data_IF_322200923110
#
_entry.id   IF_322200923110
#
_cell.length_a   1.000
_cell.length_b   1.000
_cell.length_c   1.000
_cell.angle_alpha   90.00
_cell.angle_beta   90.00
_cell.angle_gamma   90.00
#
_symmetry.space_group_name_H-M   'P 1'
#
loop_
_entity.id
_entity.type
_entity.pdbx_description
1 polymer ?
#
# COMPACT_ATOMS: atom_id res chain seq x y z
N UNK A 1 46.86 -15.65 36.83
CA UNK A 1 46.67 -17.08 36.71
C UNK A 1 45.23 -16.98 37.64
N UNK A 2 44.33 -16.36 37.50
CA UNK A 2 42.99 -16.72 38.30
C UNK A 2 42.01 -17.45 37.86
N UNK A 3 41.43 -18.60 37.90
CA UNK A 3 39.87 -19.17 37.58
C UNK A 3 39.07 -18.35 37.84
N UNK A 4 38.00 -18.26 37.21
CA UNK A 4 36.38 -18.11 37.29
C UNK A 4 35.40 -19.34 36.83
N UNK A 5 35.44 -19.80 38.53
CA UNK A 5 34.00 -20.92 38.26
C UNK A 5 32.89 -20.65 37.88
N UNK A 6 32.51 -21.36 36.99
CA UNK A 6 30.43 -21.00 36.15
C UNK A 6 29.58 -21.74 37.32
N UNK A 7 28.69 -20.99 37.85
CA UNK A 7 27.75 -21.52 38.35
C UNK A 7 26.63 -21.77 37.37
N UNK A 8 26.01 -22.72 37.46
CA UNK A 8 24.78 -23.50 36.19
C UNK A 8 23.38 -23.12 37.50
N UNK A 9 22.77 -22.20 37.28
CA UNK A 9 21.40 -22.25 37.99
C UNK A 9 20.45 -23.01 37.30
N UNK A 10 19.91 -23.97 37.37
CA UNK A 10 19.14 -24.82 36.72
C UNK A 10 17.16 -24.23 37.76
N UNK A 11 16.71 -23.44 36.67
CA UNK A 11 15.34 -23.34 37.47
C UNK A 11 14.72 -24.10 36.79
N UNK A 12 13.68 -25.61 37.25
CA UNK A 12 12.97 -26.73 37.63
C UNK A 12 11.18 -25.36 37.41
N UNK A 13 10.84 -25.00 36.10
CA UNK A 13 9.03 -25.10 36.32
C UNK A 13 8.24 -25.96 36.13
N UNK A 14 7.62 -26.35 37.32
CA UNK A 14 6.33 -27.17 37.53
C UNK A 14 5.06 -26.57 36.91
N UNK A 15 4.51 -27.31 35.58
CA UNK A 15 3.29 -27.71 35.33
C UNK A 15 2.38 -27.59 35.89
N UNK A 16 1.55 -27.08 36.51
CA UNK A 16 0.20 -27.61 36.83
C UNK A 16 -1.18 -27.24 35.83
N UNK A 17 -1.37 -28.36 35.70
CA UNK A 17 -2.97 -28.29 34.88
C UNK A 17 -4.00 -27.95 35.57
N UNK A 18 -4.60 -26.88 35.59
CA UNK A 18 -6.16 -27.04 36.21
C UNK A 18 -7.38 -26.87 35.03
N UNK A 19 -7.70 -27.99 35.03
CA UNK A 19 -9.36 -28.15 34.36
C UNK A 19 -10.27 -27.34 34.83
N UNK A 20 -11.03 -26.83 34.13
CA UNK A 20 -12.37 -26.11 34.46
C UNK A 20 -13.42 -25.69 33.27
N UNK A 21 -14.38 -26.67 33.29
CA UNK A 21 -15.26 -26.31 32.81
C UNK A 21 -16.45 -25.63 32.15
N UNK A 22 -16.53 -25.83 31.10
CA UNK A 22 -17.12 -25.03 29.99
C UNK A 22 -18.97 -25.20 30.74
N UNK A 23 -19.60 -24.22 31.03
CA UNK A 23 -21.02 -24.27 30.62
C UNK A 23 -21.65 -23.51 29.62
N UNK A 24 -22.58 -23.94 28.68
CA UNK A 24 -23.41 -23.61 27.38
C UNK A 24 -24.21 -22.60 28.15
N UNK A 25 -24.49 -21.39 27.34
CA UNK A 25 -25.19 -20.63 26.93
C UNK A 25 -26.59 -21.44 26.42
N UNK A 26 -28.26 -21.17 26.52
CA UNK A 26 -29.07 -21.45 25.69
C UNK A 26 -29.22 -20.12 24.71
N UNK A 27 -29.42 -20.59 23.22
CA UNK A 27 -29.72 -19.94 22.26
C UNK A 27 -31.45 -19.50 22.49
N UNK A 28 -31.83 -18.24 22.31
CA UNK A 28 -33.20 -17.34 22.54
C UNK A 28 -33.72 -18.26 21.10
N UNK A 29 -35.61 -18.32 21.16
CA UNK A 29 -36.41 -18.98 20.36
C UNK A 29 -36.57 -18.78 19.10
N UNK A 30 -37.17 -19.02 18.39
CA UNK A 30 -37.54 -18.61 17.08
C UNK A 30 -39.20 -18.20 17.25
N UNK A 31 -39.40 -16.80 16.56
CA UNK A 31 -40.85 -16.30 15.98
C UNK A 31 -40.97 -16.92 14.91
N UNK A 32 -41.90 -17.61 14.81
CA UNK A 32 -42.56 -17.72 13.40
C UNK A 32 -43.97 -16.85 13.84
N UNK A 33 -43.95 -16.20 12.73
CA UNK A 33 -45.56 -15.29 12.39
C UNK A 33 -46.16 -15.27 11.04
N UNK A 34 -46.77 -16.04 10.81
CA UNK A 34 -47.46 -15.57 9.18
C UNK A 34 -48.15 -14.18 9.44
N UNK A 35 -48.50 -13.55 8.73
CA UNK A 35 -49.67 -12.86 7.76
C UNK A 35 -49.54 -12.14 6.27
N UNK A 36 -50.12 -12.82 5.29
CA UNK A 36 -50.12 -12.10 4.39
C UNK A 36 -51.78 -11.35 3.80
N UNK A 37 -50.96 -9.93 3.37
CA UNK A 37 -51.85 -9.20 2.95
C UNK A 37 -51.16 -8.86 1.56
N UNK A 38 -51.94 -8.59 0.47
CA UNK A 38 -51.72 -8.20 -1.32
C UNK A 38 -52.03 -7.28 -1.28
N UNK A 39 -51.42 -6.00 -1.58
CA UNK A 39 -51.91 -4.91 -1.92
C UNK A 39 -51.34 -4.22 -3.58
N UNK A 40 -51.94 -4.65 -4.40
CA UNK A 40 -51.90 -4.15 -6.16
C UNK A 40 -50.76 -2.70 -6.07
N UNK A 41 -49.84 -3.23 -6.73
CA UNK A 41 -48.76 -1.93 -7.26
C UNK A 41 -49.40 -1.37 -8.54
N UNK A 42 -49.67 -0.10 -9.17
CA UNK A 42 -50.04 0.21 -10.78
C UNK A 42 -48.39 0.21 -11.28
N UNK A 43 -48.33 -0.77 -12.34
CA UNK A 43 -47.54 -1.10 -12.93
C UNK A 43 -47.07 0.36 -13.77
N UNK A 44 -46.22 1.01 -13.60
CA UNK A 44 -45.30 2.30 -14.12
C UNK A 44 -43.61 1.83 -13.85
N UNK A 45 -43.22 1.24 -15.43
CA UNK A 45 -41.91 1.19 -16.00
C UNK A 45 -41.06 2.48 -15.57
N UNK A 46 -39.90 2.52 -14.54
CA UNK A 46 -39.34 3.90 -14.91
C UNK A 46 -38.33 4.12 -16.18
N UNK A 47 -39.04 5.11 -16.86
CA UNK A 47 -37.71 5.35 -17.70
C UNK A 47 -36.35 4.94 -17.42
N UNK A 48 -35.57 4.30 -18.64
CA UNK A 48 -34.36 4.36 -18.30
C UNK A 48 -33.58 5.35 -18.14
N UNK A 49 -32.72 5.62 -16.32
CA UNK A 49 -31.80 6.85 -16.28
C UNK A 49 -30.61 6.36 -17.11
N UNK A 50 -30.23 7.95 -17.93
CA UNK A 50 -29.29 8.43 -18.52
C UNK A 50 -28.23 7.49 -17.44
N UNK A 51 -27.17 6.77 -18.49
CA UNK A 51 -26.18 6.11 -18.14
C UNK A 51 -25.54 7.19 -17.82
N UNK A 52 -24.42 7.63 -16.08
CA UNK A 52 -23.84 8.48 -16.33
C UNK A 52 -22.51 8.41 -17.15
N UNK A 53 -22.02 9.95 -17.93
CA UNK A 53 -20.87 10.22 -18.87
C UNK A 53 -19.90 9.67 -18.35
N UNK A 54 -18.72 8.28 -18.56
CA UNK A 54 -17.82 8.41 -18.07
C UNK A 54 -16.98 9.59 -17.89
N UNK A 55 -16.62 9.60 -16.85
CA UNK A 55 -15.48 10.70 -16.42
C UNK A 55 -14.60 10.64 -17.64
N UNK A 56 -14.43 12.03 -18.60
CA UNK A 56 -13.06 11.72 -19.51
C UNK A 56 -12.17 12.43 -18.55
N UNK A 57 -11.80 10.95 -17.68
CA UNK A 57 -9.93 11.64 -17.02
C UNK A 57 -9.41 12.47 -18.37
N UNK A 58 -8.66 13.41 -17.72
CA UNK A 58 -7.67 13.80 -18.46
C UNK A 58 -6.02 13.23 -18.83
N UNK A 59 -5.20 13.00 -20.35
CA UNK A 59 -4.55 12.13 -20.12
C UNK A 59 -3.62 12.95 -19.13
N UNK A 60 -3.29 11.60 -18.48
CA UNK A 60 -1.92 11.62 -17.81
C UNK A 60 -0.50 11.26 -18.37
N UNK A 61 0.08 12.08 -18.80
CA UNK A 61 1.62 11.67 -19.55
C UNK A 61 2.30 11.68 -18.40
N UNK A 62 3.28 10.19 -18.58
CA UNK A 62 4.06 9.76 -17.72
C UNK A 62 5.17 10.24 -18.81
N UNK A 63 6.73 10.45 -18.73
CA UNK A 63 7.55 10.98 -19.12
C UNK A 63 9.15 10.27 -18.35
N UNK A 64 10.01 10.27 -19.05
CA UNK A 64 11.24 9.58 -18.51
C UNK A 64 12.23 10.71 -18.51
N UNK A 65 12.74 11.13 -17.69
CA UNK A 65 14.09 12.13 -17.11
C UNK A 65 15.37 11.95 -17.71
N UNK A 66 15.50 10.62 -18.39
CA UNK A 66 16.66 9.89 -19.09
C UNK A 66 16.27 10.68 -20.17
N UNK A 67 15.76 11.50 -20.62
CA UNK A 67 15.99 12.31 -21.86
C UNK A 67 16.28 13.72 -22.16
N UNK A 68 17.36 14.06 -22.92
CA UNK A 68 17.60 15.88 -22.56
C UNK A 68 16.43 16.11 -23.58
N UNK A 69 16.22 17.17 -22.89
CA UNK A 69 14.79 17.89 -23.87
C UNK A 69 15.28 19.13 -23.86
N UNK A 70 16.47 19.54 -23.55
CA UNK A 70 16.44 21.27 -24.11
C UNK A 70 15.81 22.25 -22.90
N UNK A 71 15.09 23.10 -23.29
CA UNK A 71 14.05 24.06 -23.39
C UNK A 71 12.95 23.57 -23.66
N UNK A 72 12.10 23.22 -22.76
CA UNK A 72 10.16 22.66 -22.97
C UNK A 72 9.79 23.73 -22.61
N UNK A 73 8.46 24.64 -23.11
CA UNK A 73 7.47 25.60 -22.11
C UNK A 73 8.47 26.49 -21.23
N UNK A 74 9.55 26.79 -21.43
CA UNK A 74 10.11 27.55 -20.98
C UNK A 74 10.82 27.38 -19.65
N UNK A 75 11.03 25.89 -19.15
CA UNK A 75 11.37 25.24 -18.18
C UNK A 75 12.59 24.41 -18.87
N UNK A 76 14.08 24.23 -18.54
CA UNK A 76 15.32 24.19 -19.27
C UNK A 76 15.67 23.05 -18.20
N UNK A 77 15.52 22.15 -18.60
CA UNK A 77 16.21 20.81 -18.39
C UNK A 77 17.81 20.67 -18.45
N UNK A 78 18.49 20.39 -17.30
CA UNK A 78 19.85 20.01 -17.30
C UNK A 78 20.29 18.81 -16.28
N UNK A 79 21.03 18.08 -16.89
CA UNK A 79 21.88 17.11 -16.39
C UNK A 79 22.07 16.75 -14.63
N UNK A 80 21.77 16.11 -14.52
CA UNK A 80 21.86 16.04 -12.65
C UNK A 80 23.37 15.37 -12.82
N UNK A 81 23.81 15.54 -11.55
CA UNK A 81 25.07 14.36 -11.71
C UNK A 81 25.51 14.44 -9.89
N UNK A 82 24.60 15.05 -9.27
CA UNK A 82 24.17 14.92 -7.72
C UNK A 82 23.70 13.10 -7.12
N UNK A 83 23.44 13.42 -5.78
CA UNK A 83 22.43 12.22 -5.34
C UNK A 83 21.20 12.47 -5.12
N UNK A 84 20.60 11.31 -5.65
CA UNK A 84 19.24 11.07 -6.17
C UNK A 84 18.57 10.78 -4.22
N UNK A 85 18.07 11.77 -3.82
CA UNK A 85 17.44 11.25 -2.23
C UNK A 85 15.94 10.54 -2.58
N UNK A 86 16.20 9.73 -1.52
CA UNK A 86 15.23 8.31 -1.07
C UNK A 86 14.61 9.02 -0.20
N UNK A 87 13.05 8.96 0.03
CA UNK A 87 12.22 8.65 1.25
C UNK A 87 11.38 7.76 1.50
N UNK A 88 11.09 6.76 1.98
CA UNK A 88 9.75 5.59 2.66
C UNK A 88 9.28 6.15 3.41
N UNK A 89 7.95 5.40 3.21
CA UNK A 89 7.21 5.45 4.22
C UNK A 89 6.32 4.08 4.35
N UNK A 90 5.40 3.82 5.40
CA UNK A 90 4.64 3.11 5.80
C UNK A 90 2.83 3.36 5.79
N UNK A 91 2.23 2.83 5.47
CA UNK A 91 1.08 3.47 5.67
C UNK A 91 0.92 4.49 6.78
N UNK A 92 0.03 5.28 6.28
CA UNK A 92 0.06 6.52 7.68
C UNK A 92 -1.41 6.98 8.40
N UNK A 93 -1.16 6.92 9.75
CA UNK A 93 -2.01 6.96 10.65
C UNK A 93 -2.60 8.30 10.03
N UNK A 94 -4.33 7.81 10.04
CA UNK A 94 -5.55 8.55 10.02
C UNK A 94 -6.13 9.24 11.28
N UNK A 95 -6.20 8.38 11.93
CA UNK A 95 -6.73 8.92 13.28
C UNK A 95 -5.69 8.53 14.60
N UNK A 96 -4.76 9.64 14.95
CA UNK A 96 -3.93 8.96 15.87
C UNK A 96 -4.13 8.93 17.59
N UNK A 97 -5.52 9.17 17.54
CA UNK A 97 -5.75 8.65 18.88
C UNK A 97 -6.32 7.24 18.94
N UNK A 98 -6.48 6.69 18.07
CA UNK A 98 -6.38 5.14 17.73
C UNK A 98 -5.25 4.25 17.99
N UNK A 99 -4.09 4.91 16.99
CA UNK A 99 -2.88 4.91 16.82
C UNK A 99 -1.96 4.97 18.30
N UNK A 100 -2.04 5.71 19.10
CA UNK A 100 -1.24 5.92 20.65
C UNK A 100 -2.34 5.74 21.86
N UNK A 101 -3.21 5.34 21.57
CA UNK A 101 -4.32 4.41 22.85
C UNK A 101 -3.45 3.80 23.88
N UNK A 102 -1.94 3.37 23.66
CA UNK A 102 -1.30 2.97 24.87
C UNK A 102 -1.00 1.29 24.63
N UNK A 103 -1.82 0.67 23.95
CA UNK A 103 -1.58 -0.45 23.52
C UNK A 103 -0.54 -0.73 23.19
N UNK A 104 -0.51 -2.55 23.02
CA UNK A 104 0.95 -3.01 22.25
C UNK A 104 1.78 -2.69 20.76
N UNK A 105 0.54 -1.64 19.96
CA UNK A 105 0.97 -1.66 19.20
C UNK A 105 1.98 -0.28 18.93
N UNK A 106 1.54 0.67 19.83
CA UNK A 106 1.60 1.99 19.78
C UNK A 106 2.82 2.62 19.82
N UNK A 107 3.91 1.53 20.64
CA UNK A 107 5.23 2.20 20.56
C UNK A 107 5.93 1.86 19.18
N UNK A 108 5.24 0.82 18.27
CA UNK A 108 6.15 0.26 16.84
C UNK A 108 5.13 1.43 16.15
N UNK A 109 3.78 1.95 16.28
CA UNK A 109 3.41 2.38 15.21
C UNK A 109 4.31 4.38 15.42
N UNK A 110 4.10 4.61 16.45
CA UNK A 110 5.33 5.74 17.31
C UNK A 110 6.94 5.57 15.70
N UNK A 111 7.44 5.01 16.56
CA UNK A 111 8.67 3.99 15.64
C UNK A 111 8.57 4.07 14.17
N UNK A 112 7.84 3.96 13.65
CA UNK A 112 8.08 3.56 11.84
C UNK A 112 6.95 4.14 11.54
N UNK A 113 5.64 4.89 11.53
CA UNK A 113 4.58 5.06 11.10
C UNK A 113 4.45 6.89 11.01
N UNK A 114 4.14 7.44 10.59
CA UNK A 114 3.90 9.12 10.19
C UNK A 114 2.57 9.42 10.41
N UNK A 115 1.52 10.29 10.84
CA UNK A 115 0.53 10.82 10.76
C UNK A 115 -0.07 11.51 9.71
N UNK A 116 -1.12 11.49 9.23
CA UNK A 116 -1.67 12.41 8.02
C UNK A 116 -1.18 13.96 8.70
N UNK A 117 -1.01 14.64 9.52
CA UNK A 117 -0.42 15.83 9.77
C UNK A 117 1.26 15.91 9.29
N UNK A 118 1.53 15.11 9.94
CA UNK A 118 2.91 14.82 9.28
C UNK A 118 3.82 14.44 8.20
N UNK A 119 2.75 13.65 7.59
CA UNK A 119 3.04 13.25 6.01
C UNK A 119 2.85 14.84 5.06
N UNK A 120 1.79 15.82 5.19
CA UNK A 120 1.18 16.73 5.06
C UNK A 120 2.47 17.74 4.63
N UNK A 121 3.22 17.87 6.08
CA UNK A 121 4.30 18.48 6.10
C UNK A 121 5.50 18.36 5.79
N UNK A 122 5.47 16.67 5.63
CA UNK A 122 6.69 16.15 5.08
C UNK A 122 6.61 16.73 3.29
N UNK A 123 5.16 16.70 2.16
CA UNK A 123 5.27 16.87 1.40
C UNK A 123 5.62 18.52 1.25
N UNK A 124 4.71 19.32 1.78
CA UNK A 124 5.02 20.36 1.78
C UNK A 124 6.65 21.20 1.79
N UNK A 125 7.05 20.67 2.99
CA UNK A 125 8.45 20.66 2.87
C UNK A 125 9.27 20.58 1.83
N UNK A 126 9.38 18.98 0.99
CA UNK A 126 10.23 18.43 0.19
C UNK A 126 10.23 19.28 -0.95
N UNK A 127 8.94 19.47 -0.79
CA UNK A 127 8.12 20.55 -2.72
C UNK A 127 9.03 22.07 -1.99
N UNK A 128 9.19 23.04 -1.10
CA UNK A 128 9.43 24.12 -1.18
C UNK A 128 10.91 24.19 -1.03
N UNK A 129 11.57 22.88 -1.04
CA UNK A 129 12.99 22.91 -0.82
C UNK A 129 13.11 22.48 -2.35
N UNK A 130 12.24 22.77 -3.57
CA UNK A 130 12.68 22.44 -4.88
C UNK A 130 12.98 21.00 -5.22
N UNK A 131 12.82 20.04 -4.27
CA UNK A 131 12.34 18.69 -5.07
C UNK A 131 11.13 18.32 -6.01
N UNK A 132 11.80 17.34 -6.91
CA UNK A 132 10.63 17.16 -7.86
C UNK A 132 10.68 15.21 -7.83
N UNK A 133 9.74 14.36 -8.01
CA UNK A 133 9.67 13.45 -7.87
C UNK A 133 10.25 12.46 -9.29
N UNK A 134 10.89 11.74 -9.82
CA UNK A 134 11.65 11.02 -10.11
C UNK A 134 11.02 9.32 -9.66
N UNK A 135 11.10 8.56 -10.60
CA UNK A 135 10.65 7.23 -10.91
C UNK A 135 12.37 6.04 -10.42
N UNK A 136 12.44 5.23 -9.64
CA UNK A 136 13.50 4.93 -9.63
C UNK A 136 13.87 4.09 -10.70
N UNK A 137 13.02 3.22 -11.99
CA UNK A 137 13.40 2.80 -13.00
C UNK A 137 14.36 3.72 -13.53
N UNK A 138 13.99 5.43 -13.70
CA UNK A 138 14.60 6.16 -14.15
C UNK A 138 15.84 6.20 -13.97
N UNK A 139 16.45 6.07 -12.92
CA UNK A 139 17.20 6.38 -12.21
C UNK A 139 18.50 5.21 -12.57
N UNK A 140 18.04 4.28 -12.59
CA UNK A 140 18.76 2.97 -12.76
C UNK A 140 18.17 1.65 -13.84
N UNK A 141 18.85 1.37 -14.59
CA UNK A 141 18.61 0.46 -15.45
C UNK A 141 19.80 -0.80 -15.53
N UNK A 142 18.80 -1.83 -16.01
CA UNK A 142 19.73 -3.39 -15.97
C UNK A 142 20.38 -2.99 -17.24
N UNK A 143 21.41 -4.07 -17.26
CA UNK A 143 22.64 -3.96 -18.66
C UNK A 143 23.25 -5.29 -18.28
N UNK A 144 24.10 -5.93 -18.89
CA UNK A 144 25.49 -6.58 -19.00
C UNK A 144 26.50 -6.56 -18.88
N UNK A 145 27.34 -6.64 -18.12
CA UNK A 145 29.21 -6.58 -18.18
C UNK A 145 29.66 -7.31 -19.18
N UNK A 146 30.76 -6.83 -19.34
CA UNK A 146 31.55 -7.38 -20.31
C UNK A 146 31.70 -8.91 -20.39
N UNK A 147 31.57 -9.55 -18.71
CA UNK A 147 31.65 -11.04 -19.04
C UNK A 147 29.98 -12.01 -19.23
N UNK A 148 29.04 -10.91 -19.65
CA UNK A 148 27.12 -11.15 -19.70
C UNK A 148 26.83 -11.35 -18.14
N UNK A 149 27.16 -10.53 -17.25
CA UNK A 149 26.62 -10.60 -16.05
C UNK A 149 25.81 -9.30 -15.86
N UNK A 150 24.61 -9.62 -15.28
CA UNK A 150 23.62 -8.81 -15.00
C UNK A 150 24.42 -7.68 -14.22
N UNK A 151 24.02 -5.90 -14.46
CA UNK A 151 24.48 -5.01 -13.72
C UNK A 151 23.60 -4.11 -13.64
N UNK A 152 23.14 -3.57 -12.40
CA UNK A 152 22.49 -1.80 -12.74
C UNK A 152 23.47 -1.07 -12.84
N UNK A 153 22.99 -0.19 -14.51
CA UNK A 153 24.05 1.28 -13.96
C UNK A 153 22.81 2.36 -13.80
N UNK A 154 23.71 3.10 -13.63
CA UNK A 154 23.31 4.55 -13.05
C UNK A 154 22.67 5.45 -14.62
N UNK A 155 21.79 5.88 -14.56
CA UNK A 155 21.35 7.11 -15.71
C UNK A 155 21.43 8.14 -15.29
N UNK A 156 21.75 9.25 -16.49
CA UNK A 156 21.70 10.49 -16.68
C UNK A 156 20.39 11.03 -16.65
N UNK A 157 20.42 11.86 -15.33
CA UNK A 157 18.73 12.38 -15.27
C UNK A 157 18.87 13.85 -15.89
N UNK A 158 17.35 13.98 -16.55
CA UNK A 158 17.40 16.01 -17.01
C UNK A 158 16.64 16.77 -15.99
N UNK A 159 16.86 16.95 -15.28
CA UNK A 159 15.72 17.66 -14.85
C UNK A 159 15.78 19.31 -14.39
N UNK A 160 14.79 19.52 -14.39
CA UNK A 160 13.95 21.41 -14.23
C UNK A 160 15.18 22.17 -13.94
N UNK A 161 16.18 22.77 -13.72
CA UNK A 161 16.81 23.71 -13.50
C UNK A 161 16.66 24.00 -12.23
N UNK A 162 17.59 24.52 -11.31
CA UNK A 162 17.35 24.49 -9.58
C UNK A 162 16.88 23.59 -9.23
N UNK A 163 16.05 22.77 -9.67
CA UNK A 163 15.46 21.72 -8.89
C UNK A 163 16.20 20.01 -8.69
N UNK A 164 15.86 19.48 -7.30
CA UNK A 164 16.44 18.28 -7.19
C UNK A 164 15.66 16.76 -7.15
N UNK A 165 16.19 15.73 -7.62
CA UNK A 165 15.17 14.49 -7.95
C UNK A 165 14.96 13.67 -6.73
N UNK A 166 13.77 13.41 -6.61
CA UNK A 166 13.25 12.93 -5.19
C UNK A 166 12.82 11.58 -5.68
N UNK A 167 12.89 10.36 -4.54
CA UNK A 167 12.27 8.96 -5.05
C UNK A 167 11.26 9.19 -3.69
N UNK A 168 10.09 8.30 -3.58
CA UNK A 168 9.61 7.86 -2.76
C UNK A 168 9.48 6.96 -3.15
N UNK A 169 8.90 5.96 -1.89
CA UNK A 169 8.43 4.36 -1.81
C UNK A 169 7.92 4.50 -0.43
N UNK A 170 6.66 3.57 -0.86
CA UNK A 170 5.75 3.02 0.30
C UNK A 170 5.84 1.87 0.86
N UNK A 171 6.48 1.21 1.30
CA UNK A 171 6.37 -0.07 1.94
C UNK A 171 5.07 -1.03 3.02
N UNK A 172 4.62 -2.09 2.74
CA UNK A 172 3.43 -2.30 3.26
C UNK A 172 2.41 -1.63 3.72
N UNK A 173 2.07 -1.42 2.14
CA UNK A 173 0.62 -0.64 1.94
C UNK A 173 -0.22 -1.93 1.21
N UNK A 174 -0.83 -2.81 2.45
CA UNK A 174 -1.66 -4.01 2.56
C UNK A 174 -2.67 -3.88 3.25
N UNK A 175 -2.43 -2.77 4.01
CA UNK A 175 -3.62 -2.45 5.16
C UNK A 175 -3.76 -3.52 6.21
N UNK A 176 -2.85 -4.20 7.45
CA UNK A 176 -2.78 -5.39 7.65
C UNK A 176 -4.32 -5.07 8.63
N UNK A 177 -4.81 -6.84 9.37
CA UNK A 177 -5.84 -6.14 10.00
C UNK A 177 -5.36 -5.95 11.58
N UNK A 178 -3.94 -5.78 11.73
CA UNK A 178 -3.59 -5.08 12.68
C UNK A 178 -4.01 -3.36 12.58
N UNK A 179 -3.36 -3.14 11.91
CA UNK A 179 -3.83 -1.40 11.25
C UNK A 179 -5.45 -0.83 11.09
N UNK A 180 -5.95 -1.51 11.00
CA UNK A 180 -7.05 -1.66 10.96
C UNK A 180 -7.88 -1.05 12.16
N UNK A 181 -7.80 -1.64 13.57
CA UNK A 181 -8.33 -1.08 14.61
C UNK A 181 -7.05 0.05 15.02
N UNK A 182 -5.85 0.47 14.49
CA UNK A 182 -4.76 1.58 15.31
C UNK A 182 -5.05 2.87 14.64
N UNK A 183 -6.08 3.00 13.55
CA UNK A 183 -6.33 3.97 13.43
C UNK A 183 -5.91 4.71 11.91
N UNK A 184 -5.62 3.57 11.08
CA UNK A 184 -5.70 3.53 9.19
C UNK A 184 -6.73 3.22 8.74
N UNK A 185 -6.50 3.54 7.41
CA UNK A 185 -7.35 3.42 6.13
C UNK A 185 -7.70 2.02 6.04
N UNK A 186 -8.84 1.36 5.13
CA UNK A 186 -8.88 0.04 5.33
C UNK A 186 -8.17 -0.89 4.11
N UNK A 187 -8.71 0.63 2.75
CA UNK A 187 -8.27 -0.25 1.73
C UNK A 187 -8.25 1.21 0.65
N UNK A 188 -7.28 1.30 -0.64
CA UNK A 188 -7.78 1.64 -1.85
C UNK A 188 -9.21 1.38 -2.48
N UNK A 189 -9.55 2.73 -2.42
CA UNK A 189 -10.83 2.47 -3.70
C UNK A 189 -10.40 3.64 -5.00
N UNK A 190 -11.90 3.10 -6.52
CA UNK A 190 -11.62 3.24 -7.23
C UNK A 190 -13.25 4.40 -7.11
N UNK A 191 -13.16 5.76 -7.16
CA UNK A 191 -14.32 6.45 -7.29
C UNK A 191 -15.26 6.85 -8.28
N UNK A 192 -16.37 7.46 -8.32
CA UNK A 192 -17.07 7.20 -9.64
C UNK A 192 -16.65 8.45 -11.08
N UNK A 193 -15.31 9.37 -9.87
CA UNK A 193 -14.94 10.37 -11.00
C UNK A 193 -13.52 9.67 -11.16
N UNK A 194 -13.28 8.16 -11.41
CA UNK A 194 -12.13 7.91 -11.76
C UNK A 194 -11.02 8.26 -10.61
N UNK A 195 -11.24 8.67 -9.84
CA UNK A 195 -9.89 8.78 -9.05
C UNK A 195 -9.59 8.00 -7.87
N UNK A 196 -8.56 7.75 -6.81
CA UNK A 196 -8.14 6.84 -6.09
C UNK A 196 -9.01 7.63 -4.85
N UNK A 197 -9.49 6.99 -4.23
CA UNK A 197 -10.21 7.41 -2.71
C UNK A 197 -9.16 5.88 -1.91
N UNK A 198 -9.47 6.72 -0.47
CA UNK A 198 -8.73 5.88 0.77
C UNK A 198 -10.37 5.54 1.14
N UNK A 199 -11.23 4.14 1.59
CA UNK A 199 -11.90 3.78 2.57
C UNK A 199 -11.29 2.89 3.89
N UNK A 200 -12.17 3.77 4.94
CA UNK A 200 -11.66 3.34 6.22
C UNK A 200 -13.14 3.51 6.90
N UNK A 201 -12.87 3.72 8.67
CA UNK A 201 -13.77 3.69 9.18
C UNK A 201 -13.48 4.84 10.31
N UNK A 202 -14.11 5.96 10.50
CA UNK A 202 -13.43 7.25 11.62
C UNK A 202 -13.92 6.64 13.09
N UNK A 203 -13.14 6.88 14.16
CA UNK A 203 -13.26 6.05 15.93
C UNK A 203 -14.76 5.82 16.52
N UNK A 204 -15.44 6.25 15.76
CA UNK A 204 -17.02 6.26 15.81
C UNK A 204 -17.12 5.21 15.26
N UNK A 205 -16.31 4.48 14.49
CA UNK A 205 -17.28 3.39 13.65
C UNK A 205 -17.76 3.67 12.20
N UNK A 206 -18.21 5.13 11.49
CA UNK A 206 -18.65 5.36 11.00
C UNK A 206 -18.17 5.14 9.40
N UNK A 207 -18.55 4.32 7.93
CA UNK A 207 -17.59 4.41 7.47
C UNK A 207 -17.43 6.01 6.81
N UNK A 208 -16.25 5.88 6.07
CA UNK A 208 -15.21 6.95 5.61
C UNK A 208 -14.62 6.84 4.07
N UNK A 209 -15.09 7.57 3.48
CA UNK A 209 -14.52 7.83 2.22
C UNK A 209 -13.45 9.23 1.76
N UNK A 210 -12.27 8.64 1.59
CA UNK A 210 -11.74 10.18 1.85
C UNK A 210 -10.59 10.29 0.63
N UNK A 211 -9.95 11.21 0.44
CA UNK A 211 -8.16 11.80 -0.18
C UNK A 211 -7.54 12.30 0.68
N UNK A 212 -8.01 12.32 1.48
CA UNK A 212 -7.05 13.15 2.65
C UNK A 212 -6.92 12.23 4.17
N UNK A 213 -6.60 10.99 3.85
CA UNK A 213 -6.94 9.70 5.10
C UNK A 213 -5.60 9.13 4.27
N UNK A 214 -4.67 9.33 3.55
CA UNK A 214 -3.94 8.28 3.16
C UNK A 214 -3.13 8.48 2.14
N UNK A 215 -1.40 7.83 2.51
CA UNK A 215 -0.51 8.71 1.70
C UNK A 215 -0.76 8.36 0.09
N UNK A 216 -1.26 7.17 -0.55
CA UNK A 216 -1.39 7.82 -2.04
C UNK A 216 -2.65 8.36 -2.68
N UNK A 217 -3.66 8.70 -1.85
CA UNK A 217 -4.62 9.80 -2.37
C UNK A 217 -4.07 10.99 -1.77
N UNK A 218 -3.51 11.31 -0.54
CA UNK A 218 -2.77 12.55 -0.88
C UNK A 218 -1.76 13.10 -1.44
N UNK A 219 -1.01 12.03 -1.94
CA UNK A 219 -0.08 12.44 -3.08
C UNK A 219 -0.36 12.82 -4.65
N UNK A 220 -1.46 11.81 -4.57
CA UNK A 220 -2.13 11.84 -5.84
C UNK A 220 -3.10 13.16 -5.95
N UNK A 221 -3.21 13.84 -4.83
CA UNK A 221 -4.14 14.99 -5.04
C UNK A 221 -3.02 16.20 -5.01
N UNK A 222 -1.84 16.06 -4.18
CA UNK A 222 -0.82 17.05 -4.03
C UNK A 222 -0.07 17.29 -4.98
N UNK A 223 0.08 15.84 -6.27
CA UNK A 223 0.68 16.47 -7.66
C UNK A 223 0.14 17.18 -8.11
N UNK A 224 -1.91 16.67 -8.41
CA UNK A 224 -2.70 17.08 -9.06
C UNK A 224 -2.27 18.75 -8.84
N UNK A 225 -2.50 19.35 -7.71
CA UNK A 225 -2.62 20.62 -7.29
C UNK A 225 -0.55 21.37 -7.16
N UNK A 226 -0.07 20.88 -7.29
CA UNK A 226 1.24 21.19 -7.42
C UNK A 226 1.87 20.38 -8.96
N UNK A 227 1.51 20.00 -10.08
CA UNK A 227 2.01 19.50 -11.56
C UNK A 227 3.54 19.47 -11.68
N UNK A 228 4.22 20.88 -11.23
CA UNK A 228 5.43 20.59 -10.97
C UNK A 228 6.49 20.32 -10.12
N UNK A 229 5.69 19.56 -9.22
CA UNK A 229 6.48 18.38 -8.33
C UNK A 229 6.68 17.27 -9.12
N UNK A 230 5.40 16.81 -9.64
CA UNK A 230 5.78 15.27 -10.40
C UNK A 230 6.17 15.75 -11.92
N UNK A 231 7.24 16.48 -12.65
CA UNK A 231 6.78 16.96 -14.24
C UNK A 231 7.41 15.60 -14.74
N UNK A 232 7.39 14.94 -14.48
CA UNK A 232 7.96 13.67 -15.56
C UNK A 232 6.32 12.78 -15.18
N UNK A 233 5.81 13.06 -14.38
CA UNK A 233 4.15 11.70 -14.02
C UNK A 233 4.42 11.06 -13.09
N UNK A 234 5.92 11.06 -12.09
CA UNK A 234 6.34 9.68 -11.62
C UNK A 234 5.74 10.05 -10.06
N UNK A 235 5.20 9.50 -9.39
CA UNK A 235 4.93 9.58 -7.86
C UNK A 235 5.77 8.73 -7.21
N UNK A 236 5.75 7.51 -6.81
CA UNK A 236 6.57 6.56 -6.03
C UNK A 236 6.24 4.88 -5.94
N UNK A 237 6.95 4.13 -5.74
CA UNK A 237 6.69 2.54 -5.57
C UNK A 237 6.35 2.14 -4.23
N UNK A 238 5.21 1.44 -4.66
CA UNK A 238 4.28 1.01 -3.70
C UNK A 238 5.04 -0.64 -3.46
N UNK A 239 5.69 -0.96 -2.59
CA UNK A 239 6.24 -1.96 -2.06
C UNK A 239 5.67 -3.16 -1.37
N UNK A 240 5.09 -3.96 -2.53
CA UNK A 240 3.88 -4.80 -1.68
C UNK A 240 4.22 -5.77 -0.73
N UNK A 241 4.34 -6.52 0.07
CA UNK A 241 4.19 -8.00 0.56
C UNK A 241 2.90 -8.55 0.41
N UNK A 242 3.18 -10.14 0.11
CA UNK A 242 1.98 -11.04 0.17
C UNK A 242 1.19 -11.31 1.00
N UNK A 243 1.25 -11.45 2.03
CA UNK A 243 0.47 -12.34 3.19
C UNK A 243 -0.27 -11.20 3.38
N UNK A 244 -1.80 -11.81 3.87
CA UNK A 244 -2.98 -10.75 3.86
C UNK A 244 -3.41 -9.54 3.04
N UNK A 245 -2.77 -9.79 1.84
CA UNK A 245 -3.05 -9.25 0.41
C UNK A 245 -2.72 -8.31 0.07
N UNK A 246 -3.23 -7.45 -0.57
CA UNK A 246 -2.33 -5.83 -1.32
C UNK A 246 -3.62 -5.14 -1.48
N UNK A 247 -3.15 -4.15 -1.07
CA UNK A 247 -4.09 -2.35 -1.36
C UNK A 247 -5.55 -2.69 -0.74
N UNK A 248 -5.52 -3.16 0.64
CA UNK A 248 -6.56 -3.74 1.46
C UNK A 248 -7.29 -4.94 1.04
N UNK A 249 -7.08 -5.28 -0.03
CA UNK A 249 -7.99 -6.96 -0.96
C UNK A 249 -7.26 -8.11 -0.57
N UNK A 250 -7.92 -8.77 0.05
CA UNK A 250 -7.62 -10.43 0.75
C UNK A 250 -7.21 -11.34 -0.35
N UNK A 251 -6.21 -11.06 -1.61
CA UNK A 251 -5.56 -11.46 -2.66
C UNK A 251 -5.11 -12.59 -2.42
N UNK A 252 -4.35 -13.20 -1.26
CA UNK A 252 -3.42 -14.02 -0.68
C UNK A 252 -4.05 -15.63 -0.14
N UNK A 253 -3.57 -16.75 -0.17
CA UNK A 253 -3.60 -17.87 -0.50
C UNK A 253 -3.39 -18.31 1.40
N UNK A 254 -2.83 -17.62 2.22
CA UNK A 254 -1.97 -17.97 3.32
C UNK A 254 -3.26 -17.95 4.60
N UNK A 255 -3.99 -19.09 4.43
CA UNK A 255 -4.83 -19.44 5.67
C UNK A 255 -4.95 -21.00 6.25
N UNK A 256 -4.75 -21.02 7.54
CA UNK A 256 -4.58 -22.71 7.78
C UNK A 256 -5.87 -23.66 7.42
N UNK A 257 -6.70 -23.33 6.98
CA UNK A 257 -7.70 -24.50 6.45
C UNK A 257 -7.98 -23.56 4.94
N UNK A 258 -8.05 -24.16 3.61
CA UNK A 258 -8.31 -23.78 2.36
C UNK A 258 -9.66 -24.53 2.11
N UNK A 259 -10.86 -24.41 1.27
CA UNK A 259 -11.94 -24.19 1.11
C UNK A 259 -12.47 -23.59 0.06
N UNK A 260 -13.46 -23.94 -0.98
CA UNK A 260 -13.81 -23.90 -2.04
C UNK A 260 -14.64 -22.46 -2.09
N UNK A 261 -15.05 -21.54 -0.72
CA UNK A 261 -15.77 -20.68 -0.29
C UNK A 261 -14.55 -19.56 0.21
N UNK A 262 -13.19 -19.70 0.19
CA UNK A 262 -12.40 -18.63 0.88
C UNK A 262 -11.56 -18.50 -0.93
N UNK A 263 -11.49 -19.65 -1.53
CA UNK A 263 -10.94 -19.49 -2.98
C UNK A 263 -11.78 -18.47 -3.65
N UNK A 264 -13.22 -18.57 -3.64
CA UNK A 264 -13.91 -17.92 -4.48
C UNK A 264 -13.89 -16.50 -4.26
N UNK A 265 -14.06 -16.41 -2.83
CA UNK A 265 -13.95 -15.05 -1.82
C UNK A 265 -12.26 -14.36 -2.39
N UNK A 266 -11.48 -14.95 -2.28
CA UNK A 266 -10.00 -14.04 -3.27
C UNK A 266 -10.02 -13.88 -4.06
N UNK A 267 -10.64 -15.14 -5.47
CA UNK A 267 -11.08 -14.43 -6.47
C UNK A 267 -11.48 -13.19 -6.61
N UNK A 268 -12.75 -12.95 -6.05
CA UNK A 268 -13.50 -11.99 -6.26
C UNK A 268 -12.34 -10.99 -5.55
N UNK A 269 -11.81 -10.92 -4.89
CA UNK A 269 -10.80 -9.65 -4.39
C UNK A 269 -9.18 -9.49 -5.68
N UNK A 270 -9.10 -10.33 -5.90
CA UNK A 270 -8.10 -10.19 -7.17
C UNK A 270 -8.76 -9.39 -8.30
N UNK A 271 -9.86 -9.75 -8.60
CA UNK A 271 -10.76 -9.02 -9.61
C UNK A 271 -10.56 -7.96 -9.35
N UNK A 272 -11.66 -7.33 -7.92
CA UNK A 272 -11.55 -6.46 -7.32
C UNK A 272 -10.49 -5.17 -7.32
N UNK A 273 -9.32 -6.04 -7.06
CA UNK A 273 -8.20 -4.93 -6.92
C UNK A 273 -7.61 -4.52 -8.77
N UNK A 274 -7.98 -5.03 -9.91
CA UNK A 274 -7.50 -4.62 -10.65
C UNK A 274 -7.39 -3.35 -11.08
N UNK A 275 -8.73 -2.44 -11.13
CA UNK A 275 -8.87 -1.37 -11.51
C UNK A 275 -8.06 -0.33 -10.64
N UNK A 276 -7.98 -0.60 -9.77
CA UNK A 276 -6.96 0.03 -8.71
C UNK A 276 -5.48 0.29 -9.25
N UNK A 277 -5.13 -1.23 -9.20
CA UNK A 277 -3.32 -1.02 -9.90
C UNK A 277 -3.83 -0.77 -11.15
N UNK A 278 -4.55 -0.81 -12.18
CA UNK A 278 -4.59 0.14 -13.90
C UNK A 278 -4.12 1.50 -13.11
N UNK A 279 -5.25 1.86 -12.45
CA UNK A 279 -5.33 3.51 -12.16
C UNK A 279 -3.90 3.96 -11.28
N UNK A 280 -3.82 3.22 -10.63
CA UNK A 280 -2.08 3.49 -10.08
C UNK A 280 -0.98 3.32 -11.08
N UNK A 281 -0.87 2.67 -11.78
CA UNK A 281 -0.01 2.68 -12.83
C UNK A 281 -0.24 3.57 -13.46
N UNK A 282 -1.48 4.10 -14.13
CA UNK A 282 -2.04 5.28 -15.36
C UNK A 282 -1.38 6.48 -14.90
N UNK A 283 -1.33 6.45 -13.69
CA UNK A 283 -0.90 7.58 -12.64
C UNK A 283 0.49 7.71 -11.99
N UNK A 284 1.45 6.82 -12.65
CA UNK A 284 2.81 7.00 -12.12
C UNK A 284 3.25 6.57 -10.93
N UNK A 285 2.24 5.79 -10.52
CA UNK A 285 2.85 4.94 -9.46
C UNK A 285 3.61 3.35 -9.77
N UNK A 286 4.31 2.56 -9.15
CA UNK A 286 5.32 1.48 -9.56
C UNK A 286 5.08 0.52 -8.57
N UNK A 287 5.42 -0.67 -8.53
CA UNK A 287 5.27 -1.29 -7.55
C UNK A 287 6.68 -2.34 -7.49
N UNK A 288 6.91 -2.60 -6.32
CA UNK A 288 8.16 -3.69 -5.98
C UNK A 288 7.83 -4.82 -4.95
N UNK A 289 8.47 -5.33 -4.73
CA UNK A 289 9.03 -6.57 -3.54
C UNK A 289 9.13 -5.99 -2.13
N UNK A 290 7.95 -6.28 -1.25
CA UNK A 290 8.52 -6.55 -0.23
C UNK A 290 8.64 -7.45 0.89
N UNK A 291 9.03 -8.77 0.09
CA UNK A 291 8.90 -9.90 0.30
C UNK A 291 7.55 -10.54 0.43
N UNK A 292 7.11 -11.82 -0.02
CA UNK A 292 6.25 -12.30 0.46
C UNK A 292 5.49 -12.39 1.55
N UNK A 293 6.33 -12.79 2.46
CA UNK A 293 6.05 -12.97 4.09
C UNK A 293 6.63 -11.98 4.93
N UNK A 294 7.18 -10.70 4.46
CA UNK A 294 7.58 -10.19 5.07
C UNK A 294 9.14 -10.62 6.05
N UNK A 295 9.47 -11.35 5.86
CA UNK A 295 10.97 -12.08 6.13
C UNK A 295 12.35 -10.99 5.99
N UNK A 296 12.65 -11.00 7.06
CA UNK A 296 14.38 -10.25 6.84
C UNK A 296 15.49 -11.34 6.13
N UNK A 297 15.80 -11.34 4.83
CA UNK A 297 16.31 -11.69 4.36
C UNK A 297 17.69 -12.26 4.66
N UNK A 298 18.30 -11.46 5.37
CA UNK A 298 19.52 -11.67 5.95
C UNK A 298 19.88 -12.80 6.93
N UNK A 299 18.57 -12.97 7.22
CA UNK A 299 18.55 -14.09 8.78
C UNK A 299 18.11 -15.28 7.89
N UNK A 300 17.51 -15.38 6.95
CA UNK A 300 17.15 -16.40 6.13
C UNK A 300 18.13 -18.06 5.16
N UNK A 301 17.79 -19.25 5.06
CA UNK A 301 18.29 -19.76 4.01
C UNK A 301 18.35 -19.33 2.86
N UNK A 302 19.30 -19.63 1.85
CA UNK A 302 18.54 -19.18 0.60
C UNK A 302 17.31 -19.60 -0.39
N UNK A 303 17.02 -20.99 -0.15
CA UNK A 303 16.14 -21.78 -0.20
C UNK A 303 14.92 -20.86 0.72
N UNK A 304 14.61 -20.52 1.74
CA UNK A 304 13.73 -19.65 2.03
C UNK A 304 13.55 -18.30 1.09
N UNK A 305 14.17 -17.53 0.58
CA UNK A 305 14.37 -16.32 0.09
C UNK A 305 13.85 -17.03 -1.40
N UNK A 306 14.46 -17.99 -1.74
CA UNK A 306 13.64 -18.40 -3.48
C UNK A 306 12.26 -18.68 -2.99
N UNK A 307 11.76 -19.25 -2.15
CA UNK A 307 10.68 -19.81 -1.75
C UNK A 307 9.46 -18.62 -1.83
N UNK A 308 9.82 -17.60 -1.17
CA UNK A 308 9.47 -16.33 -0.51
C UNK A 308 9.07 -15.40 -1.84
N UNK A 309 10.20 -15.79 -2.92
CA UNK A 309 9.94 -14.62 -3.98
C UNK A 309 9.48 -15.06 -5.09
N UNK A 310 9.26 -16.45 -5.15
CA UNK A 310 8.43 -17.14 -6.18
C UNK A 310 7.39 -16.99 -5.82
N UNK A 311 6.89 -17.07 -4.48
CA UNK A 311 5.40 -17.05 -4.07
C UNK A 311 4.91 -15.82 -4.00
N UNK A 312 5.59 -14.41 -4.18
CA UNK A 312 5.78 -13.51 -4.18
C UNK A 312 5.19 -13.33 -5.88
N UNK A 313 5.84 -13.30 -6.50
CA UNK A 313 5.83 -13.28 -8.08
C UNK A 313 4.54 -13.88 -8.31
N UNK A 314 4.00 -15.16 -7.62
CA UNK A 314 2.59 -15.83 -8.43
C UNK A 314 1.74 -15.33 -7.55
N UNK A 315 1.75 -15.00 -6.72
CA UNK A 315 0.28 -13.92 -5.56
C UNK A 315 0.60 -12.58 -5.99
N UNK A 316 1.74 -11.69 -5.94
CA UNK A 316 1.09 -10.43 -6.20
C UNK A 316 1.87 -10.12 -7.25
N UNK A 317 3.05 -10.73 -7.77
CA UNK A 317 3.12 -10.13 -9.05
C UNK A 317 2.66 -10.43 -10.78
N UNK A 318 1.71 -11.95 -10.94
CA UNK A 318 1.25 -11.98 -11.23
C UNK A 318 -0.46 -10.63 -11.43
N UNK A 319 -0.80 -10.13 -10.26
CA UNK A 319 -1.84 -9.21 -9.97
C UNK A 319 -0.74 -7.72 -10.68
N UNK A 320 0.35 -7.26 -9.84
CA UNK A 320 0.59 -5.92 -10.57
C UNK A 320 1.29 -5.95 -11.63
N UNK A 321 2.18 -7.10 -12.17
CA UNK A 321 2.30 -7.34 -13.24
C UNK A 321 4.22 -6.82 -12.97
N UNK A 322 5.00 -6.84 -14.78
CA UNK A 322 6.33 -6.62 -14.48
C UNK A 322 6.44 -5.01 -14.28
#
# INVERSE_FOLDING_TARGET
>A
MKKITSLALALALALTLTACGGTAQPNPPAQTGDDASQTETPDTAPEPAEEPEEPQQEPYVISSPTVDRGTVDGVTYVPWDGVVEHLFFHPIVAYPELAFDGDSQADGIDDWMVTVDEYDKILQSVYDRGYVLVDINDVWSESTDANGQPVMIRNTLYIPEGKKPLIFSYDDVNYYDYMLKDGFTYKLILGKDGLLWSYGLDPQGNEVISQDLDAVTILDKFVREHPDFSPFGAKGSLSLTGYQGILGYRTNTDTKVWNDELEANRLKECEAVKPIIAELKRTGWTFGSHTWGHIRLADKPLQTVINDTERWADEVGSLVGP
#
